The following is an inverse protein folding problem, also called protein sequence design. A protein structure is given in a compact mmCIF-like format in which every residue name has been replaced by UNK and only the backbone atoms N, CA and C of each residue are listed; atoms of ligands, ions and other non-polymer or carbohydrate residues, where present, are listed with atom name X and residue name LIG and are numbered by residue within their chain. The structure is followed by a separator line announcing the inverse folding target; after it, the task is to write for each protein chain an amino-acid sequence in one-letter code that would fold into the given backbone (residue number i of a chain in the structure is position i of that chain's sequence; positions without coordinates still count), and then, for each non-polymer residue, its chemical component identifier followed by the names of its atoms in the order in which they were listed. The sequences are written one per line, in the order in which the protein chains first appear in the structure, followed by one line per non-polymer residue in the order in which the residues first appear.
data_IF_550440039930
#
_entry.id   IF_550440039930
#
_cell.length_a   1.000
_cell.length_b   1.000
_cell.length_c   1.000
_cell.angle_alpha   90.00
_cell.angle_beta   90.00
_cell.angle_gamma   90.00
#
_symmetry.space_group_name_H-M   'P 1'
#
loop_
_entity.id
_entity.type
_entity.pdbx_description
1 polymer ?
#
# COMPACT_ATOMS: atom_id res chain seq x y z
N UNK A 1 10.41 -11.35 -0.06
CA UNK A 1 9.15 -11.31 -0.96
C UNK A 1 9.06 -10.60 -2.18
N UNK A 2 8.35 -10.61 -3.09
CA UNK A 2 8.68 -10.23 -4.12
C UNK A 2 6.96 -9.18 -4.45
N UNK A 3 6.27 -9.59 -3.95
CA UNK A 3 4.73 -8.58 -3.54
C UNK A 3 5.18 -7.62 -2.80
N UNK A 4 5.96 -7.84 -1.58
CA UNK A 4 5.83 -6.81 -0.52
C UNK A 4 7.11 -5.46 -1.00
N UNK A 5 8.04 -6.24 -1.81
CA UNK A 5 9.39 -5.06 -2.85
C UNK A 5 8.69 -3.93 -3.64
N UNK A 6 7.73 -4.69 -4.49
CA UNK A 6 7.24 -4.26 -5.27
C UNK A 6 5.63 -3.48 -4.81
N UNK A 7 5.28 -3.47 -4.09
CA UNK A 7 4.45 -2.43 -3.14
C UNK A 7 5.22 -1.48 -2.43
N UNK A 8 6.40 -1.48 -1.92
CA UNK A 8 7.07 -0.53 -1.45
C UNK A 8 8.14 0.14 -2.38
N UNK A 9 7.96 -0.11 -3.42
CA UNK A 9 8.90 0.79 -4.68
C UNK A 9 7.50 1.24 -5.62
N UNK A 10 6.49 0.69 -5.65
CA UNK A 10 5.67 1.43 -6.50
C UNK A 10 3.79 2.42 -5.96
N UNK A 11 4.41 2.00 -4.79
CA UNK A 11 3.07 2.76 -3.60
C UNK A 11 3.85 4.17 -3.90
N UNK A 12 2.81 5.06 -3.61
CA UNK A 12 2.88 6.30 -3.27
C UNK A 12 3.43 7.03 -1.88
N UNK A 13 3.48 6.31 -1.12
CA UNK A 13 4.49 6.56 0.37
C UNK A 13 5.39 5.87 0.56
N UNK A 14 6.12 5.11 -0.88
CA UNK A 14 7.12 4.28 -0.94
C UNK A 14 7.71 2.91 0.29
N UNK A 15 6.24 2.13 0.79
CA UNK A 15 6.73 1.80 1.99
C UNK A 15 5.76 0.52 1.99
N UNK A 16 5.77 -0.20 2.96
CA UNK A 16 4.35 -1.38 3.11
C UNK A 16 3.62 -0.94 3.98
N UNK A 17 2.30 -1.07 4.01
CA UNK A 17 1.99 -0.64 5.46
C UNK A 17 1.93 -1.86 6.26
N UNK A 18 1.81 -1.39 7.90
CA UNK A 18 2.10 -2.26 8.92
C UNK A 18 0.62 -2.67 9.58
N UNK A 19 0.48 -3.13 10.78
CA UNK A 19 -0.50 -3.76 11.27
C UNK A 19 -1.15 -2.58 12.03
N UNK A 20 -0.30 -1.30 12.45
CA UNK A 20 -0.85 -0.30 12.93
C UNK A 20 -1.82 0.54 12.12
N UNK A 21 -1.08 0.80 11.03
CA UNK A 21 -2.13 1.58 9.33
C UNK A 21 -3.58 1.05 9.66
N UNK A 22 -3.52 -0.01 9.74
CA UNK A 22 -4.57 -1.14 9.52
C UNK A 22 -5.26 -0.31 10.72
N UNK A 23 -4.74 -0.92 11.44
CA UNK A 23 -5.24 -1.01 13.28
C UNK A 23 -5.85 0.32 13.37
N UNK A 24 -5.48 1.72 13.25
CA UNK A 24 -6.14 2.78 13.59
C UNK A 24 -7.07 3.47 11.75
N UNK A 25 -6.83 2.86 11.01
CA UNK A 25 -8.19 2.99 10.09
C UNK A 25 -9.36 2.25 10.44
N UNK A 26 -9.15 1.10 10.65
CA UNK A 26 -10.37 0.30 11.68
C UNK A 26 -10.50 1.36 12.84
N UNK A 27 -9.86 1.61 13.92
CA UNK A 27 -10.53 2.35 14.62
C UNK A 27 -11.25 3.73 13.91
N UNK A 28 -10.54 4.17 13.41
CA UNK A 28 -11.70 5.21 12.50
C UNK A 28 -13.26 4.98 12.28
N UNK A 29 -13.02 3.82 11.38
CA UNK A 29 -14.36 3.23 11.29
C UNK A 29 -15.43 2.68 11.74
N UNK A 30 -14.80 2.44 12.97
CA UNK A 30 -15.67 1.49 14.41
C UNK A 30 -15.92 2.55 15.32
N UNK A 31 -15.43 3.63 15.57
CA UNK A 31 -15.59 4.66 16.44
C UNK A 31 -16.45 5.43 16.01
N UNK A 32 -16.64 6.34 16.65
CA UNK A 32 -18.09 7.94 16.44
C UNK A 32 -17.44 9.04 15.10
N UNK A 33 -15.78 8.89 15.09
CA UNK A 33 -15.42 9.47 14.18
C UNK A 33 -15.76 8.93 12.59
N UNK A 34 -16.26 7.91 12.44
CA UNK A 34 -16.62 7.17 11.12
C UNK A 34 -18.45 6.86 10.92
N UNK A 35 -19.02 7.88 11.92
CA UNK A 35 -20.40 7.55 12.24
C UNK A 35 -21.13 7.91 11.01
N UNK A 36 -20.69 8.93 9.82
CA UNK A 36 -20.98 9.20 9.10
C UNK A 36 -20.60 8.42 8.00
N UNK A 37 -19.68 7.46 7.72
CA UNK A 37 -19.65 6.62 6.80
C UNK A 37 -20.11 5.14 6.64
N UNK A 38 -20.94 4.83 5.35
CA UNK A 38 -21.27 3.57 4.94
C UNK A 38 -21.06 3.04 3.73
N UNK A 39 -21.04 2.25 3.70
CA UNK A 39 -21.16 1.01 2.10
C UNK A 39 -19.91 1.54 1.68
N UNK A 40 -18.09 1.97 2.15
CA UNK A 40 -17.24 2.44 2.04
C UNK A 40 -16.34 1.12 2.13
N UNK A 41 -15.49 1.20 1.02
CA UNK A 41 -14.00 0.44 0.91
C UNK A 41 -12.82 1.06 1.52
N UNK A 42 -12.64 1.17 2.73
CA UNK A 42 -11.30 2.25 3.00
C UNK A 42 -10.06 1.75 2.19
N UNK A 43 -9.34 2.41 1.50
CA UNK A 43 -8.27 1.68 0.80
C UNK A 43 -6.82 2.06 2.29
N UNK A 44 -6.30 1.01 2.80
CA UNK A 44 -4.96 1.37 3.30
C UNK A 44 -3.98 1.00 3.13
N UNK A 45 -3.21 1.13 1.80
CA UNK A 45 -2.50 0.26 1.07
C UNK A 45 -1.18 1.17 0.41
N UNK A 46 -1.03 2.51 1.44
CA UNK A 46 0.03 3.37 1.22
C UNK A 46 -0.08 4.17 -0.34
N UNK A 47 -1.43 3.66 -0.84
CA UNK A 47 -1.87 4.40 -2.39
C UNK A 47 -1.95 3.83 -3.45
N UNK A 48 -1.52 2.31 -3.02
CA UNK A 48 -1.29 1.54 -4.25
C UNK A 48 -2.22 1.13 -4.86
N UNK A 49 -3.67 1.28 -4.43
CA UNK A 49 -5.22 0.95 -5.88
C UNK A 49 -4.97 2.19 -6.39
N UNK A 50 -4.44 3.56 -6.60
CA UNK A 50 -4.33 4.25 -7.64
C UNK A 50 -3.39 3.99 -8.75
N UNK A 51 -2.02 3.03 -9.11
CA UNK A 51 -1.54 3.18 -9.10
C UNK A 51 -1.50 2.02 -10.79
N UNK A 52 -1.89 2.71 -11.57
CA UNK A 52 -2.08 2.10 -12.77
C UNK A 52 -0.47 1.08 -13.74
N UNK A 53 0.36 1.92 -13.36
CA UNK A 53 1.80 0.82 -13.93
C UNK A 53 2.81 1.32 -12.81
N UNK A 54 4.01 0.81 -13.16
CA UNK A 54 5.00 0.42 -12.48
C UNK A 54 5.93 1.99 -12.38
N UNK A 55 5.77 2.64 -11.38
CA UNK A 55 6.72 3.85 -10.82
C UNK A 55 7.39 3.87 -11.99
N UNK A 56 7.99 5.07 -12.84
CA UNK A 56 9.34 5.34 -13.82
C UNK A 56 10.60 5.36 -12.99
N UNK A 57 10.66 5.23 -11.87
CA UNK A 57 11.91 5.42 -11.05
C UNK A 57 12.07 4.17 -10.35
N UNK A 58 11.06 2.91 -10.82
CA UNK A 58 11.13 1.77 -9.74
C UNK A 58 12.02 0.68 -10.18
N UNK A 59 13.40 0.12 -9.93
CA UNK A 59 13.95 -0.60 -10.23
C UNK A 59 13.32 -1.96 -10.79
N UNK A 60 13.92 -2.48 -12.24
CA UNK A 60 13.41 -3.90 -12.55
C UNK A 60 13.88 -5.09 -11.27
N UNK A 61 12.95 -5.96 -11.21
CA UNK A 61 12.83 -6.20 -9.92
C UNK A 61 13.19 -8.48 -10.82
N UNK A 62 14.74 -7.92 -10.97
CA UNK A 62 14.77 -10.08 -11.11
C UNK A 62 14.79 -10.68 -10.24
N UNK A 63 14.41 -11.78 -10.19
CA UNK A 63 13.99 -12.61 -9.21
C UNK A 63 14.82 -13.66 -9.57
N UNK A 64 15.29 -13.80 -10.54
CA UNK A 64 16.37 -15.00 -11.33
C UNK A 64 17.74 -14.74 -10.80
N UNK A 65 18.50 -13.17 -10.89
CA UNK A 65 19.64 -13.55 -10.98
C UNK A 65 19.98 -12.53 -9.71
N UNK A 66 18.70 -12.29 -9.38
CA UNK A 66 19.07 -11.40 -7.73
C UNK A 66 19.54 -9.34 -7.76
N UNK A 67 19.87 -9.13 -9.05
CA UNK A 67 20.66 -7.89 -9.51
C UNK A 67 19.43 -7.20 -8.97
N UNK A 68 19.41 -6.10 -8.70
CA UNK A 68 18.61 -4.55 -8.71
C UNK A 68 19.71 -3.52 -9.15
N UNK A 69 19.30 -3.67 -10.61
CA UNK A 69 20.04 -2.78 -12.03
C UNK A 69 18.87 -1.07 -11.54
#
# INVERSE_FOLDING_TARGET
RYILKWNELNSPLRRTVTIEDVGNSALYLLSDLGAGVSGETHHVDAGYHAIGMKAVDAPDIDLVTGKKD
#
